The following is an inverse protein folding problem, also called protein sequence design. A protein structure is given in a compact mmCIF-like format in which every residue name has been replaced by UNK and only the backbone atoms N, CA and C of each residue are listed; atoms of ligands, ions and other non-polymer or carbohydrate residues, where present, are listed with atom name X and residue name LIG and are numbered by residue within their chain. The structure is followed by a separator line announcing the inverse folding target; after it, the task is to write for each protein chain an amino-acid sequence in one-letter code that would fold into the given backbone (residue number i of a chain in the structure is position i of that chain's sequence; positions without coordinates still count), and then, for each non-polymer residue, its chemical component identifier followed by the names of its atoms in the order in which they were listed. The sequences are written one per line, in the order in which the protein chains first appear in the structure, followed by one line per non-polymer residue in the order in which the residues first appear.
data_IF_241470237127
#
_entry.id   IF_241470237127
#
_cell.length_a   1.000
_cell.length_b   1.000
_cell.length_c   1.000
_cell.angle_alpha   90.00
_cell.angle_beta   90.00
_cell.angle_gamma   90.00
#
_symmetry.space_group_name_H-M   'P 1'
#
loop_
_entity.id
_entity.type
_entity.pdbx_description
1 polymer ?
#
# COMPACT_ATOMS: atom_id res chain seq x y z
N UNK A 1 13.03 11.70 12.76
CA UNK A 1 11.43 11.05 11.77
C UNK A 1 12.01 9.97 11.20
N UNK A 2 13.10 9.78 10.56
CA UNK A 2 13.94 8.21 9.83
C UNK A 2 14.58 7.47 10.86
N UNK A 3 15.04 8.17 11.95
CA UNK A 3 16.02 7.04 13.31
C UNK A 3 14.26 6.56 13.68
N UNK A 4 13.54 7.14 14.31
CA UNK A 4 12.33 6.85 15.00
C UNK A 4 11.23 5.87 14.11
N UNK A 5 10.92 6.01 12.77
CA UNK A 5 10.56 4.84 11.75
C UNK A 5 11.08 4.05 11.71
N UNK A 6 12.64 3.70 11.25
CA UNK A 6 13.83 2.34 11.75
C UNK A 6 13.42 1.43 12.73
N UNK A 7 13.68 2.63 13.92
CA UNK A 7 13.20 1.91 15.18
C UNK A 7 12.05 1.14 15.38
N UNK A 8 10.67 2.04 14.97
CA UNK A 8 9.57 1.36 14.95
C UNK A 8 9.05 0.11 14.53
N UNK A 9 9.51 0.49 13.32
CA UNK A 9 9.07 -0.61 12.08
C UNK A 9 10.18 -1.47 11.88
N UNK A 10 11.60 -1.66 12.73
CA UNK A 10 12.80 -2.50 12.56
C UNK A 10 12.92 -2.47 11.50
N UNK A 11 13.11 -2.45 10.66
CA UNK A 11 13.18 -2.12 8.96
C UNK A 11 13.46 -1.15 8.31
N UNK A 12 14.78 -0.41 8.23
CA UNK A 12 15.77 0.70 7.41
C UNK A 12 15.39 0.32 6.04
N UNK A 13 15.89 -0.93 5.37
CA UNK A 13 15.95 -0.86 4.55
C UNK A 13 14.63 -0.97 3.72
N UNK A 14 13.22 -1.15 4.24
CA UNK A 14 11.96 -0.99 3.61
C UNK A 14 11.82 -0.19 3.85
N UNK A 15 12.05 1.08 4.66
CA UNK A 15 12.11 2.24 4.48
C UNK A 15 12.94 3.49 3.34
N UNK A 16 14.16 2.54 3.47
CA UNK A 16 15.12 3.08 2.10
C UNK A 16 14.20 2.90 0.41
N UNK A 17 13.64 2.03 0.58
CA UNK A 17 12.68 1.12 -0.57
C UNK A 17 11.75 2.18 -0.47
N UNK A 18 10.67 2.39 0.13
CA UNK A 18 9.88 3.14 0.42
C UNK A 18 10.10 4.95 -0.38
N UNK A 19 11.12 5.45 0.57
CA UNK A 19 11.51 6.65 -0.03
C UNK A 19 12.09 6.45 -1.80
N UNK A 20 13.03 5.70 -2.60
CA UNK A 20 13.32 5.44 -3.29
C UNK A 20 12.26 5.26 -4.17
N UNK A 21 10.74 5.01 -4.07
CA UNK A 21 9.40 4.50 -4.86
C UNK A 21 9.00 5.69 -4.87
N UNK A 22 9.07 6.91 -3.58
CA UNK A 22 8.46 7.96 -3.44
C UNK A 22 9.31 9.07 -4.59
N UNK A 23 10.56 9.01 -4.56
CA UNK A 23 11.71 9.53 -4.81
C UNK A 23 11.17 9.09 -6.94
N UNK A 24 11.27 7.92 -7.15
CA UNK A 24 10.85 7.78 -8.66
C UNK A 24 8.93 8.27 -9.00
N UNK A 25 8.60 8.44 -7.93
CA UNK A 25 7.36 8.66 -8.29
C UNK A 25 6.80 10.08 -8.83
N UNK A 26 6.33 10.26 -10.27
CA UNK A 26 6.22 11.59 -10.89
C UNK A 26 4.54 11.88 -10.64
N UNK A 27 4.02 11.55 -9.59
CA UNK A 27 2.50 12.06 -9.40
C UNK A 27 2.56 13.36 -9.27
N UNK A 28 1.66 14.32 -9.58
CA UNK A 28 1.52 15.82 -9.27
C UNK A 28 0.15 16.03 -8.09
N UNK A 29 1.28 16.80 -7.42
CA UNK A 29 0.15 17.29 -5.78
C UNK A 29 -1.00 18.04 -6.29
N UNK A 30 -2.69 17.67 -6.24
CA UNK A 30 -3.43 18.65 -6.53
C UNK A 30 -3.47 19.51 -6.17
N UNK A 31 -2.92 20.17 -5.25
CA UNK A 31 -2.95 21.58 -4.21
C UNK A 31 -2.07 21.65 -3.60
N UNK A 32 -1.27 22.24 -3.28
CA UNK A 32 0.12 23.16 -2.60
C UNK A 32 0.27 24.39 -2.31
N UNK A 33 0.14 24.41 -1.27
CA UNK A 33 1.01 26.41 -1.19
C UNK A 33 2.44 25.85 -0.58
N UNK A 34 2.98 27.11 -0.94
CA UNK A 34 4.50 27.48 -0.27
C UNK A 34 4.48 27.24 1.26
N UNK A 35 3.80 27.37 2.02
CA UNK A 35 3.90 27.38 3.72
C UNK A 35 3.33 26.03 4.09
N UNK A 36 2.80 25.53 3.30
CA UNK A 36 2.73 23.73 3.26
C UNK A 36 3.65 22.94 3.07
N UNK A 37 4.49 23.39 1.79
CA UNK A 37 5.86 22.86 1.45
C UNK A 37 6.97 21.55 2.43
N UNK A 38 7.09 22.43 3.59
CA UNK A 38 7.58 21.79 4.56
C UNK A 38 6.95 20.71 5.02
N UNK A 39 5.84 20.30 4.95
CA UNK A 39 5.46 19.34 5.79
C UNK A 39 4.78 18.01 4.55
N UNK A 40 5.54 18.38 3.47
CA UNK A 40 5.43 17.51 2.68
C UNK A 40 6.47 16.34 2.77
N UNK A 41 6.29 14.85 2.03
CA UNK A 41 7.43 14.09 2.31
C UNK A 41 8.72 14.64 0.89
N UNK A 42 8.11 15.09 0.14
CA UNK A 42 8.74 15.51 -1.55
C UNK A 42 8.32 17.23 -1.57
N UNK A 43 8.94 17.29 -1.51
CA UNK A 43 8.72 18.99 -2.16
C UNK A 43 7.91 18.99 -3.31
N UNK A 44 6.65 19.68 -2.96
CA UNK A 44 5.57 19.62 -4.12
C UNK A 44 5.86 20.54 -5.43
N UNK A 45 6.95 21.70 -5.61
CA UNK A 45 7.67 22.21 -6.23
C UNK A 45 8.44 22.29 -6.59
N UNK A 46 9.06 21.09 -6.58
CA UNK A 46 10.33 20.24 -7.49
C UNK A 46 10.51 20.11 -8.81
N UNK A 47 11.26 20.72 -9.77
CA UNK A 47 11.24 21.14 -10.90
C UNK A 47 11.45 19.67 -11.39
N UNK A 48 11.10 18.84 -12.19
CA UNK A 48 11.43 17.75 -13.43
C UNK A 48 13.38 17.77 -13.75
N UNK A 49 13.95 16.61 -13.81
CA UNK A 49 15.05 16.52 -13.91
C UNK A 49 16.23 17.28 -12.79
N UNK A 50 16.07 17.85 -12.19
CA UNK A 50 16.83 18.14 -11.14
C UNK A 50 16.73 17.15 -9.70
N UNK A 51 18.01 16.93 -9.63
CA UNK A 51 18.03 16.01 -8.54
C UNK A 51 17.66 16.88 -7.02
N UNK A 52 16.79 16.57 -6.29
CA UNK A 52 15.86 17.48 -5.11
C UNK A 52 16.77 18.44 -4.65
N UNK A 53 17.22 19.69 -5.34
CA UNK A 53 17.60 20.65 -4.87
C UNK A 53 17.78 21.31 -3.62
N UNK A 54 18.56 21.39 -2.78
CA UNK A 54 18.74 21.76 -1.36
C UNK A 54 18.33 23.20 -0.95
N UNK A 55 17.96 24.15 -1.63
CA UNK A 55 18.15 25.59 -1.51
C UNK A 55 17.16 26.12 -0.66
N UNK A 56 16.34 25.29 -0.25
CA UNK A 56 14.90 25.92 0.93
C UNK A 56 14.50 24.53 1.93
N UNK A 57 14.82 23.17 1.54
CA UNK A 57 14.56 22.32 2.19
C UNK A 57 14.56 22.27 3.84
N UNK A 58 13.50 21.90 4.90
CA UNK A 58 13.74 22.07 6.41
C UNK A 58 14.27 20.00 6.32
N UNK A 59 14.48 20.00 5.33
CA UNK A 59 14.69 18.32 5.76
C UNK A 59 15.97 17.84 4.41
N UNK A 60 16.90 16.98 4.93
CA UNK A 60 18.18 16.32 4.07
C UNK A 60 16.96 15.79 2.92
N UNK A 61 17.69 15.90 1.68
CA UNK A 61 17.85 15.24 0.52
C UNK A 61 17.25 14.10 0.65
N UNK A 62 16.24 13.30 -0.40
CA UNK A 62 15.60 12.11 -0.39
C UNK A 62 16.82 11.26 -0.74
N UNK A 63 17.76 11.52 -1.18
CA UNK A 63 18.58 10.24 -1.54
C UNK A 63 19.64 10.07 -0.27
N UNK A 64 19.75 11.43 0.56
CA UNK A 64 20.73 10.96 1.85
C UNK A 64 20.25 10.43 2.89
N UNK A 65 18.51 10.49 2.85
CA UNK A 65 17.93 10.02 3.91
C UNK A 65 18.21 8.14 3.10
N UNK A 66 18.21 7.71 2.14
CA UNK A 66 18.03 6.61 1.54
C UNK A 66 19.51 5.98 1.96
N UNK A 67 20.23 6.61 1.30
CA UNK A 67 22.37 6.68 1.64
C UNK A 67 22.44 6.47 2.93
N UNK A 68 21.56 6.67 4.17
CA UNK A 68 21.95 6.73 5.98
C UNK A 68 21.17 5.44 6.28
N UNK A 69 19.75 5.43 5.71
CA UNK A 69 19.14 3.71 6.15
C UNK A 69 19.58 2.93 5.41
N UNK A 70 20.18 2.47 4.67
CA UNK A 70 21.19 1.54 3.85
C UNK A 70 22.56 1.65 4.61
N UNK A 71 22.86 2.40 5.02
CA UNK A 71 23.98 2.25 5.79
C UNK A 71 24.01 1.88 7.08
N UNK A 72 22.62 1.72 7.86
CA UNK A 72 22.20 0.95 9.22
C UNK A 72 22.58 -0.19 9.10
N UNK A 73 23.99 -0.89 9.28
CA UNK A 73 24.56 -2.52 9.02
C UNK A 73 24.25 -2.50 10.97
N UNK A 74 23.48 -3.79 11.02
CA UNK A 74 23.49 -4.62 12.37
C UNK A 74 22.39 -3.64 13.46
N UNK A 75 21.59 -3.35 13.10
CA UNK A 75 20.39 -3.21 13.85
C UNK A 75 19.17 -1.66 13.46
N UNK A 76 17.91 -1.55 14.11
CA UNK A 76 17.51 -0.70 14.10
C UNK A 76 17.36 0.24 15.38
N UNK A 77 18.73 0.15 15.89
CA UNK A 77 18.48 1.52 17.46
C UNK A 77 18.34 2.73 16.89
N UNK A 78 18.72 3.69 17.43
CA UNK A 78 18.84 4.94 17.57
C UNK A 78 20.15 5.17 17.49
N UNK A 79 20.99 4.48 18.22
CA UNK A 79 23.15 4.33 17.74
C UNK A 79 22.87 3.87 16.52
N UNK A 80 22.92 3.13 15.72
CA UNK A 80 22.54 2.44 14.38
C UNK A 80 22.29 3.77 13.97
N UNK A 81 21.32 4.40 13.99
CA UNK A 81 20.69 5.60 13.13
C UNK A 81 22.46 6.62 12.81
N UNK A 82 22.71 7.22 14.26
CA UNK A 82 23.68 8.09 14.38
C UNK A 82 24.63 7.60 14.00
N UNK A 83 25.25 6.51 13.80
CA UNK A 83 26.41 6.08 13.68
C UNK A 83 26.60 5.66 11.92
N UNK A 84 25.40 5.48 11.17
CA UNK A 84 25.24 5.60 9.84
C UNK A 84 25.13 6.96 9.57
N UNK A 85 24.32 7.81 10.26
CA UNK A 85 24.21 9.04 9.54
C UNK A 85 25.73 9.97 9.90
N UNK A 86 26.50 9.64 11.54
CA UNK A 86 28.08 9.92 10.76
C UNK A 86 28.69 9.41 9.72
N UNK A 87 28.88 8.02 9.24
CA UNK A 87 29.43 7.57 8.12
C UNK A 87 29.07 8.37 6.78
N UNK A 88 28.23 8.30 6.71
CA UNK A 88 27.36 8.97 5.66
C UNK A 88 28.30 10.61 5.44
N UNK A 89 28.26 11.45 6.56
CA UNK A 89 28.45 12.77 7.06
C UNK A 89 30.13 12.79 7.06
N UNK A 90 30.86 11.81 7.20
CA UNK A 90 32.49 11.63 7.00
C UNK A 90 32.84 11.50 8.65
N UNK A 91 32.46 11.49 9.49
CA UNK A 91 32.46 11.81 10.98
C UNK A 91 32.10 13.10 11.82
N UNK A 92 31.21 13.47 10.78
CA UNK A 92 30.66 14.76 11.80
C UNK A 92 29.62 14.69 12.77
N UNK A 93 29.06 16.03 13.44
CA UNK A 93 28.07 15.49 15.06
C UNK A 93 27.03 15.13 14.15
N UNK A 94 27.25 13.94 15.28
CA UNK A 94 25.20 12.93 15.03
C UNK A 94 24.39 14.15 15.55
N UNK A 95 23.26 13.45 15.07
CA UNK A 95 21.86 14.09 14.98
C UNK A 95 21.18 13.94 16.12
N UNK A 96 22.21 12.59 16.46
CA UNK A 96 20.92 12.11 17.91
C UNK A 96 21.43 12.41 19.26
N UNK A 97 20.65 13.10 20.13
CA UNK A 97 21.24 13.04 21.65
C UNK A 97 21.91 12.80 21.98
N UNK A 98 22.98 12.66 22.95
CA UNK A 98 23.39 11.19 24.12
C UNK A 98 22.75 10.98 25.17
N UNK A 99 22.05 11.31 25.26
CA UNK A 99 20.88 10.98 26.28
C UNK A 99 19.83 10.15 25.74
N UNK A 100 19.22 10.84 24.51
CA UNK A 100 18.25 9.59 23.38
C UNK A 100 18.98 8.11 23.39
N UNK A 101 20.08 8.71 22.97
CA UNK A 101 20.63 6.85 22.85
C UNK A 101 20.99 6.40 24.04
N UNK A 102 21.42 6.62 24.92
CA UNK A 102 21.46 6.03 26.31
C UNK A 102 20.72 5.09 27.05
N UNK A 103 18.83 5.97 26.73
CA UNK A 103 17.74 5.43 26.89
C UNK A 103 17.10 4.33 25.96
N UNK A 104 18.15 4.07 24.61
CA UNK A 104 17.37 3.45 23.43
C UNK A 104 18.51 2.19 23.99
N UNK A 105 17.85 0.72 23.99
CA UNK A 105 18.51 -0.74 23.64
C UNK A 105 18.78 -0.63 22.29
N UNK A 106 19.29 -1.97 22.02
CA UNK A 106 19.94 -2.52 20.73
C UNK A 106 18.73 -3.04 20.23
N UNK A 107 18.03 -2.83 18.97
CA UNK A 107 16.63 -3.17 18.56
C UNK A 107 17.58 -4.03 17.35
N UNK A 108 16.78 -5.46 17.30
CA UNK A 108 16.63 -6.51 16.16
C UNK A 108 16.20 -5.65 14.92
N UNK A 109 16.65 -6.20 13.52
CA UNK A 109 15.94 -6.20 12.52
C UNK A 109 14.60 -6.97 12.62
N UNK A 110 13.43 -6.33 12.02
CA UNK A 110 12.50 -7.33 10.70
C UNK A 110 12.75 -7.44 9.50
N UNK A 111 12.62 -9.31 9.40
CA UNK A 111 12.55 -10.07 8.17
C UNK A 111 11.79 -9.06 7.04
N UNK A 112 12.24 -9.49 5.87
CA UNK A 112 11.65 -8.83 4.99
C UNK A 112 10.74 -9.53 4.44
N UNK A 113 9.10 -9.43 4.28
CA UNK A 113 8.34 -10.06 3.59
C UNK A 113 8.15 -9.76 1.98
N UNK A 114 8.41 -10.12 1.24
CA UNK A 114 8.84 -10.00 -0.31
C UNK A 114 6.79 -9.30 -0.97
N UNK A 115 6.97 -8.43 -1.57
CA UNK A 115 6.10 -7.46 -2.14
C UNK A 115 4.94 -8.49 -2.74
N UNK A 116 5.61 -9.75 -3.61
CA UNK A 116 5.19 -10.28 -4.40
C UNK A 116 4.16 -11.18 -3.67
N UNK A 117 4.73 -12.15 -2.43
CA UNK A 117 4.45 -12.81 -1.48
C UNK A 117 2.87 -11.85 -0.47
N UNK A 118 3.06 -10.56 -0.69
CA UNK A 118 1.99 -9.72 0.15
C UNK A 118 0.60 -9.91 -0.46
N UNK A 119 1.16 -9.49 -2.18
CA UNK A 119 -0.33 -9.43 -3.11
C UNK A 119 -0.74 -10.71 -3.32
N UNK A 120 -0.19 -11.69 -3.27
CA UNK A 120 -0.70 -12.80 -3.59
C UNK A 120 -1.71 -13.42 -2.77
N UNK A 121 -1.05 -13.47 -1.16
CA UNK A 121 -1.77 -14.08 -0.11
C UNK A 121 -2.97 -13.31 -0.02
N UNK A 122 -3.04 -11.84 -0.37
CA UNK A 122 -3.94 -10.92 -0.25
C UNK A 122 -5.34 -11.17 -1.36
N UNK A 123 -4.57 -11.58 -2.58
CA UNK A 123 -5.49 -11.80 -3.74
C UNK A 123 -6.07 -13.42 -3.46
N UNK A 124 -5.37 -14.23 -3.11
CA UNK A 124 -6.04 -15.71 -2.40
C UNK A 124 -6.96 -15.20 -1.40
N UNK A 125 -6.69 -14.45 -0.50
CA UNK A 125 -7.78 -13.92 0.67
C UNK A 125 -8.89 -13.30 -0.06
N UNK A 126 -8.93 -13.12 -0.67
CA UNK A 126 -10.30 -12.32 -1.52
C UNK A 126 -10.83 -13.35 -2.32
N UNK A 127 -10.15 -14.01 -3.36
CA UNK A 127 -10.87 -15.29 -3.84
C UNK A 127 -11.24 -16.20 -2.89
N UNK A 128 -11.18 -16.67 -1.72
CA UNK A 128 -11.85 -17.58 -0.73
C UNK A 128 -12.27 -16.81 -0.51
N UNK A 129 -12.74 -15.54 -0.05
CA UNK A 129 -13.77 -14.64 0.69
C UNK A 129 -15.07 -15.33 -0.30
N UNK A 130 -14.51 -14.60 -2.14
CA UNK A 130 -15.77 -14.80 -2.73
C UNK A 130 -16.44 -16.40 -2.67
N UNK A 131 -15.69 -17.01 -3.15
CA UNK A 131 -15.56 -18.63 -3.18
C UNK A 131 -16.73 -18.84 -1.95
N UNK A 132 -16.73 -18.77 -0.50
CA UNK A 132 -17.22 -19.02 0.59
C UNK A 132 -18.35 -17.89 0.38
N UNK A 133 -18.73 -16.64 0.19
CA UNK A 133 -19.88 -16.60 -0.33
C UNK A 133 -20.84 -17.01 -1.13
N UNK A 134 -20.20 -17.38 -2.16
CA UNK A 134 -21.13 -17.55 -3.20
C UNK A 134 -21.53 -19.26 -2.89
N UNK A 135 -20.87 -20.92 -2.22
CA UNK A 135 -21.07 -21.17 -1.37
C UNK A 135 -22.24 -21.05 -0.69
N UNK A 136 -22.24 -19.80 0.46
CA UNK A 136 -23.81 -19.43 1.41
C UNK A 136 -24.95 -19.00 0.65
N UNK A 137 -24.89 -18.35 -0.73
CA UNK A 137 -26.07 -18.15 -1.86
C UNK A 137 -26.38 -19.56 -2.16
N UNK A 138 -25.47 -20.56 -2.32
CA UNK A 138 -25.83 -21.79 -3.19
C UNK A 138 -27.02 -22.98 -2.23
N UNK A 139 -26.59 -22.56 -0.81
CA UNK A 139 -27.35 -23.39 0.36
C UNK A 139 -28.62 -22.63 0.42
N UNK A 140 -28.45 -21.18 0.33
CA UNK A 140 -29.66 -20.34 0.52
C UNK A 140 -30.62 -20.49 -0.65
N UNK A 141 -30.84 -21.16 -1.82
CA UNK A 141 -31.39 -21.38 -2.40
C UNK A 141 -31.32 -20.37 -3.31
N UNK A 142 -30.16 -19.48 -3.83
CA UNK A 142 -30.19 -18.17 -4.53
C UNK A 142 -29.72 -18.61 -5.85
N UNK A 143 -30.16 -18.00 -6.85
CA UNK A 143 -29.78 -18.60 -8.37
C UNK A 143 -28.98 -17.44 -8.77
N UNK A 144 -27.73 -18.04 -9.13
CA UNK A 144 -26.81 -16.94 -10.12
C UNK A 144 -26.88 -16.71 -11.35
N UNK A 145 -27.17 -15.69 -12.22
CA UNK A 145 -26.83 -16.04 -13.35
C UNK A 145 -25.95 -14.76 -14.18
N UNK A 146 -25.66 -15.50 -14.64
CA UNK A 146 -23.93 -14.19 -15.29
C UNK A 146 -24.77 -13.07 -16.63
N UNK A 147 -24.99 -11.76 -16.36
CA UNK A 147 -25.10 -11.55 -17.68
C UNK A 147 -24.27 -11.47 -18.77
N UNK A 148 -24.38 -11.04 -19.63
CA UNK A 148 -23.87 -10.72 -20.89
C UNK A 148 -22.87 -9.79 -21.02
N UNK A 149 -23.03 -8.53 -20.14
CA UNK A 149 -22.56 -7.73 -19.40
C UNK A 149 -21.02 -8.43 -18.59
N UNK A 150 -21.08 -9.21 -18.10
CA UNK A 150 -20.23 -10.10 -17.22
C UNK A 150 -20.74 -9.63 -15.95
N UNK A 151 -21.58 -9.12 -15.58
CA UNK A 151 -22.15 -9.20 -14.22
C UNK A 151 -22.80 -10.34 -13.77
N UNK A 152 -22.38 -10.62 -12.47
CA UNK A 152 -22.82 -11.97 -11.88
C UNK A 152 -23.91 -11.17 -10.91
N UNK A 153 -25.31 -11.72 -11.32
CA UNK A 153 -26.62 -11.37 -10.50
C UNK A 153 -26.60 -12.65 -9.53
N UNK A 154 -27.20 -12.36 -8.32
CA UNK A 154 -27.71 -13.57 -7.25
C UNK A 154 -29.10 -12.83 -6.94
N UNK A 155 -30.04 -14.02 -7.61
CA UNK A 155 -31.32 -13.72 -7.64
C UNK A 155 -31.93 -14.86 -6.17
N UNK A 156 -33.02 -14.06 -5.30
CA UNK A 156 -33.65 -14.80 -4.21
C UNK A 156 -34.37 -15.93 -4.48
N UNK A 157 -35.03 -16.94 -3.92
CA UNK A 157 -35.38 -18.08 -4.24
C UNK A 157 -37.49 -17.14 -4.17
N UNK A 158 -37.59 -16.27 -3.63
CA UNK A 158 -38.51 -15.43 -3.38
C UNK A 158 -39.10 -14.55 -4.37
N UNK A 159 -38.47 -14.44 -5.47
CA UNK A 159 -38.26 -13.42 -6.88
C UNK A 159 -39.38 -14.37 -7.48
N UNK A 160 -40.55 -13.12 -7.67
CA UNK A 160 -41.64 -13.76 -8.48
C UNK A 160 -41.81 -13.02 -9.97
N UNK A 161 -40.57 -12.85 -9.93
CA UNK A 161 -40.75 -12.25 -11.66
C UNK A 161 -39.53 -13.01 -12.84
N UNK A 162 -40.38 -13.24 -13.76
CA UNK A 162 -39.67 -13.89 -14.90
C UNK A 162 -38.60 -13.81 -15.33
N UNK A 163 -38.07 -12.34 -15.64
CA UNK A 163 -36.86 -11.87 -15.38
C UNK A 163 -36.45 -10.58 -14.54
N UNK A 164 -35.08 -10.32 -14.80
CA UNK A 164 -34.09 -9.36 -13.69
C UNK A 164 -33.32 -8.46 -14.89
N UNK A 165 -33.60 -7.00 -14.77
CA UNK A 165 -32.90 -6.20 -15.00
C UNK A 165 -31.49 -6.25 -14.32
N UNK A 166 -30.42 -5.82 -15.64
CA UNK A 166 -29.03 -5.79 -14.73
C UNK A 166 -28.55 -4.31 -14.47
N UNK A 167 -28.37 -3.68 -12.94
CA UNK A 167 -27.60 -2.69 -12.83
C UNK A 167 -26.66 -2.10 -13.29
N UNK A 168 -25.79 -2.79 -14.47
CA UNK A 168 -24.70 -2.28 -14.79
C UNK A 168 -25.09 -1.81 -16.31
N UNK A 169 -25.71 -2.71 -16.92
CA UNK A 169 -25.99 -2.86 -18.69
C UNK A 169 -27.67 -2.53 -18.96
N UNK A 170 -28.23 -2.39 -18.24
CA UNK A 170 -29.87 -2.34 -18.68
C UNK A 170 -30.33 -3.51 -19.23
N UNK A 171 -29.60 -4.57 -19.25
CA UNK A 171 -30.02 -5.96 -20.43
C UNK A 171 -30.85 -6.49 -18.96
N UNK A 172 -32.18 -7.09 -19.54
CA UNK A 172 -33.30 -8.06 -18.89
C UNK A 172 -32.61 -9.86 -19.13
N UNK A 173 -32.14 -10.45 -17.91
CA UNK A 173 -31.59 -11.52 -17.74
C UNK A 173 -33.12 -12.84 -17.26
N UNK A 174 -33.48 -13.72 -18.21
CA UNK A 174 -34.42 -14.62 -17.86
C UNK A 174 -33.82 -15.12 -16.18
N UNK A 175 -35.29 -15.44 -15.27
CA UNK A 175 -34.66 -16.24 -14.33
C UNK A 175 -35.40 -17.51 -14.43
N UNK A 176 -36.01 -18.33 -14.98
CA UNK A 176 -36.83 -19.15 -15.32
C UNK A 176 -36.87 -19.41 -16.63
N UNK A 177 -36.51 -20.55 -16.82
CA UNK A 177 -36.81 -21.02 -18.62
C UNK A 177 -37.87 -21.69 -18.40
N UNK A 178 -38.98 -21.58 -19.39
CA UNK A 178 -39.74 -22.95 -19.16
C UNK A 178 -39.81 -24.14 -19.85
N UNK A 179 -39.68 -25.08 -19.19
CA UNK A 179 -39.59 -26.34 -18.83
C UNK A 179 -41.33 -26.74 -20.10
N UNK A 180 -40.46 -26.15 -22.15
CA UNK A 180 -41.79 -27.25 -22.64
C UNK A 180 -42.49 -28.30 -22.58
N UNK A 181 -43.42 -28.53 -22.50
CA UNK A 181 -44.60 -29.33 -23.11
C UNK A 181 -44.52 -30.12 -23.64
N UNK A 182 -43.85 -31.34 -24.00
CA UNK A 182 -43.71 -32.55 -24.83
C UNK A 182 -45.47 -33.07 -23.93
N UNK A 183 -46.30 -32.44 -24.73
CA UNK A 183 -47.50 -33.24 -24.82
C UNK A 183 -48.08 -33.64 -26.18
N UNK A 184 -48.11 -35.08 -25.79
CA UNK A 184 -48.78 -36.20 -27.27
C UNK A 184 -47.85 -36.95 -27.21
#
# INVERSE_FOLDING_TARGET
ADSSSALYTRYPEGLASALEKLAASTAPVKSANQSSAPMYIINPFRKKGRAASDLSSTHPPISERIRILRSMSGGASLSDYDNAFRQVHKGGRGVIPLSAIAGAGAVALRTAVPEVAQREAKLGKVERNREVSDLMWHLNNYKIIICACGTKLKIPPKLKSASVKCPHCGRDNRVWEQEGQEKG
#
